data_IF_710148754779
#
_entry.id   IF_710148754779
#
_cell.length_a   1.000
_cell.length_b   1.000
_cell.length_c   1.000
_cell.angle_alpha   90.00
_cell.angle_beta   90.00
_cell.angle_gamma   90.00
#
_symmetry.space_group_name_H-M   'P 1'
#
loop_
_entity.id
_entity.type
_entity.pdbx_description
1 polymer ?
#
# COMPACT_ATOMS: atom_id res chain seq x y z
N UNK A 1 24.80 76.78 3.00
CA UNK A 1 25.42 76.33 1.86
C UNK A 1 24.71 74.85 2.03
N UNK A 2 23.77 74.41 1.78
CA UNK A 2 23.69 74.02 0.42
C UNK A 2 24.10 72.13 0.27
N UNK A 3 23.58 71.00 0.18
CA UNK A 3 21.66 71.01 -0.16
C UNK A 3 21.53 69.66 0.01
N UNK A 4 19.93 69.37 0.13
CA UNK A 4 20.00 68.18 0.56
C UNK A 4 19.68 67.79 -0.91
N UNK A 5 19.82 65.78 -1.54
CA UNK A 5 18.92 65.65 -2.69
C UNK A 5 18.34 64.37 -1.70
N UNK A 6 17.02 64.14 -1.86
CA UNK A 6 16.00 63.17 -1.87
C UNK A 6 16.27 62.13 -3.06
N UNK A 7 16.58 61.14 -3.18
CA UNK A 7 16.11 60.04 -3.83
C UNK A 7 15.14 59.63 -3.67
N UNK A 8 14.01 59.55 -4.05
CA UNK A 8 12.68 58.40 -3.99
C UNK A 8 13.02 57.41 -4.81
N UNK A 9 13.40 56.25 -4.36
CA UNK A 9 13.69 54.87 -5.55
C UNK A 9 12.39 53.92 -5.10
N UNK A 10 11.47 54.42 -5.86
CA UNK A 10 10.25 52.99 -6.08
C UNK A 10 10.88 51.32 -5.47
N UNK A 11 10.43 51.08 -4.14
CA UNK A 11 10.63 49.96 -4.01
C UNK A 11 9.19 49.06 -4.52
N UNK A 12 9.43 48.20 -5.85
CA UNK A 12 8.31 47.37 -6.55
C UNK A 12 8.58 45.82 -5.36
N UNK A 13 7.73 46.27 -4.86
CA UNK A 13 7.20 45.43 -3.76
C UNK A 13 6.43 44.19 -4.53
N UNK A 14 7.73 43.09 -5.07
CA UNK A 14 6.98 41.67 -5.64
C UNK A 14 6.32 40.63 -4.74
N UNK A 15 4.97 41.25 -4.51
CA UNK A 15 4.24 40.28 -4.11
C UNK A 15 4.59 38.69 -4.44
N UNK A 16 5.26 37.83 -3.73
CA UNK A 16 5.33 36.33 -4.30
C UNK A 16 4.28 35.90 -3.45
N UNK A 17 3.13 35.13 -4.34
CA UNK A 17 2.01 34.38 -3.56
C UNK A 17 2.60 33.31 -3.27
N UNK A 18 3.11 32.70 -2.42
CA UNK A 18 3.30 31.43 -1.94
C UNK A 18 2.30 30.69 -1.48
N UNK A 19 1.91 30.11 -2.87
CA UNK A 19 1.10 29.04 -3.36
C UNK A 19 1.82 28.06 -2.16
N UNK A 20 1.16 27.66 -0.95
CA UNK A 20 1.38 26.61 0.06
C UNK A 20 0.73 25.44 -0.62
N UNK A 21 1.54 24.84 -1.56
CA UNK A 21 1.42 23.08 -1.18
C UNK A 21 1.89 22.79 -0.09
N UNK A 22 0.42 22.26 0.08
CA UNK A 22 0.35 21.55 1.28
C UNK A 22 1.47 20.24 1.81
N UNK A 23 1.95 19.88 2.48
CA UNK A 23 2.58 18.81 2.36
C UNK A 23 1.77 17.50 1.75
N UNK A 24 2.40 16.54 0.93
CA UNK A 24 1.76 15.47 1.04
C UNK A 24 1.04 14.93 1.70
N UNK A 25 0.14 14.10 1.61
CA UNK A 25 -0.80 12.99 2.42
C UNK A 25 0.01 11.85 3.07
N UNK A 26 1.02 12.29 3.87
CA UNK A 26 1.72 11.12 4.45
C UNK A 26 1.07 10.09 5.13
N UNK A 27 0.96 8.99 5.30
CA UNK A 27 0.06 8.14 6.00
C UNK A 27 0.90 8.16 7.33
N UNK A 28 0.43 8.51 8.29
CA UNK A 28 0.25 8.66 9.88
C UNK A 28 0.38 7.47 10.36
N UNK A 29 1.41 6.64 10.85
CA UNK A 29 1.92 5.43 11.30
C UNK A 29 2.39 5.81 13.05
N UNK A 30 1.79 6.64 13.48
CA UNK A 30 1.82 7.42 14.99
C UNK A 30 1.19 6.45 16.17
N UNK A 31 1.38 6.38 17.50
CA UNK A 31 0.35 5.80 18.11
C UNK A 31 -1.25 6.19 18.17
N UNK A 32 -1.21 7.52 17.60
CA UNK A 32 -2.50 8.10 17.28
C UNK A 32 -3.58 7.42 15.96
N UNK A 33 -2.62 7.53 15.10
CA UNK A 33 -3.26 6.56 13.79
C UNK A 33 -3.79 5.04 14.15
N UNK A 34 -2.54 4.22 15.14
CA UNK A 34 -2.66 3.14 15.40
C UNK A 34 -3.95 3.12 16.43
N UNK A 35 -4.10 3.79 17.20
CA UNK A 35 -5.57 3.51 18.27
C UNK A 35 -6.91 3.75 17.04
N UNK A 36 -6.61 5.24 16.32
CA UNK A 36 -7.83 5.44 15.41
C UNK A 36 -8.06 4.16 14.75
N UNK A 37 -6.95 3.51 13.83
CA UNK A 37 -7.50 1.62 13.37
C UNK A 37 -8.05 1.01 14.11
N UNK A 38 -7.52 0.46 15.32
CA UNK A 38 -7.92 -0.25 16.47
C UNK A 38 -9.76 0.04 16.58
N UNK A 39 -9.81 1.30 16.85
CA UNK A 39 -11.38 1.82 17.34
C UNK A 39 -12.34 1.54 16.44
N UNK A 40 -11.94 1.68 15.22
CA UNK A 40 -12.61 1.56 13.59
C UNK A 40 -12.64 0.05 13.22
N UNK A 41 -11.70 -0.82 13.74
CA UNK A 41 -11.37 -2.00 12.73
C UNK A 41 -12.57 -2.89 12.86
N UNK A 42 -12.80 -3.41 10.74
CA UNK A 42 -13.86 -4.03 10.69
C UNK A 42 -14.09 -5.50 11.87
N UNK A 43 -15.15 -5.98 12.14
CA UNK A 43 -15.07 -7.19 12.78
C UNK A 43 -15.35 -8.11 11.46
N UNK A 44 -14.23 -8.86 11.52
CA UNK A 44 -14.85 -10.16 10.61
C UNK A 44 -14.80 -11.88 11.16
N UNK A 45 -15.42 -12.41 10.17
CA UNK A 45 -15.87 -13.83 11.22
C UNK A 45 -15.16 -14.83 9.49
N UNK A 46 -14.76 -15.57 10.87
CA UNK A 46 -13.81 -16.54 9.66
C UNK A 46 -14.44 -18.01 10.00
N UNK A 47 -14.46 -18.50 8.76
CA UNK A 47 -15.22 -19.73 8.91
C UNK A 47 -14.37 -20.54 9.33
N UNK A 48 -14.73 -21.63 10.38
CA UNK A 48 -14.15 -22.94 10.75
C UNK A 48 -13.69 -23.59 9.75
N UNK A 49 -12.16 -24.18 9.55
CA UNK A 49 -11.96 -25.28 8.57
C UNK A 49 -10.85 -25.60 9.15
N UNK A 50 -10.90 -26.88 8.56
CA UNK A 50 -9.73 -28.23 9.36
C UNK A 50 -9.32 -29.24 8.47
N UNK A 51 -9.75 -28.99 7.53
CA UNK A 51 -9.16 -30.24 6.54
C UNK A 51 -8.30 -29.21 5.35
N UNK A 52 -7.32 -29.73 5.37
CA UNK A 52 -6.25 -29.18 4.18
C UNK A 52 -6.59 -29.63 2.49
N UNK A 53 -6.95 -28.83 1.54
CA UNK A 53 -7.71 -28.86 0.42
C UNK A 53 -8.76 -29.48 0.33
N UNK A 54 -9.68 -29.30 1.72
CA UNK A 54 -11.14 -29.76 1.83
C UNK A 54 -12.00 -28.59 1.17
N UNK A 55 -13.40 -28.93 0.98
CA UNK A 55 -14.37 -27.76 -0.11
C UNK A 55 -14.80 -26.88 1.12
N UNK A 56 -14.08 -25.59 0.69
CA UNK A 56 -14.62 -24.09 1.02
C UNK A 56 -13.46 -24.11 2.02
N UNK A 57 -11.89 -23.74 1.90
CA UNK A 57 -11.31 -23.32 2.48
C UNK A 57 -11.42 -21.64 3.22
N UNK A 58 -11.30 -21.42 4.92
CA UNK A 58 -11.48 -20.22 4.96
C UNK A 58 -10.54 -19.04 4.39
N UNK A 59 -11.11 -17.79 3.77
CA UNK A 59 -9.96 -16.88 3.86
C UNK A 59 -9.04 -16.54 5.36
N UNK A 60 -7.73 -16.64 5.05
CA UNK A 60 -7.26 -15.54 6.21
C UNK A 60 -6.59 -14.53 5.28
N UNK A 61 -7.06 -13.55 6.44
CA UNK A 61 -5.59 -12.52 5.90
C UNK A 61 -4.37 -12.61 5.86
N UNK A 62 -3.38 -12.76 4.41
CA UNK A 62 -2.04 -13.32 4.36
C UNK A 62 -1.06 -11.49 4.49
N UNK A 63 -0.10 -11.72 5.24
CA UNK A 63 0.36 -10.06 5.14
C UNK A 63 1.43 -9.88 3.80
N UNK A 64 1.59 -9.06 4.28
CA UNK A 64 2.34 -8.31 2.45
C UNK A 64 3.57 -9.48 2.58
N UNK A 65 4.46 -9.31 3.24
CA UNK A 65 5.79 -10.14 3.44
C UNK A 65 5.70 -11.61 3.30
N UNK A 66 4.92 -12.28 3.25
CA UNK A 66 4.15 -13.55 2.72
C UNK A 66 4.48 -13.66 0.86
N UNK A 67 4.23 -12.29 0.19
CA UNK A 67 4.06 -12.10 -1.09
C UNK A 67 5.69 -11.41 -1.58
N UNK A 68 6.17 -9.96 -0.82
CA UNK A 68 7.59 -9.52 -1.10
C UNK A 68 8.77 -10.48 -0.66
N UNK A 69 10.02 -10.21 -1.61
CA UNK A 69 11.14 -10.99 -1.41
C UNK A 69 10.21 -12.38 -0.59
N UNK A 70 9.46 -12.93 -1.27
CA UNK A 70 9.51 -14.20 -1.16
C UNK A 70 10.16 -15.10 -2.34
N UNK A 71 10.78 -16.15 -2.48
CA UNK A 71 11.66 -16.41 -4.05
C UNK A 71 10.75 -17.30 -4.50
N UNK A 72 9.79 -18.05 -3.96
CA UNK A 72 8.58 -18.63 -4.64
C UNK A 72 7.77 -17.98 -5.15
N UNK A 73 8.01 -16.21 -5.44
CA UNK A 73 6.75 -15.58 -6.34
C UNK A 73 7.95 -15.14 -7.04
N UNK A 74 6.74 -14.84 -8.36
CA UNK A 74 7.60 -14.19 -9.55
C UNK A 74 6.98 -13.30 -9.79
N UNK A 75 7.82 -12.17 -10.28
CA UNK A 75 7.19 -10.87 -11.08
C UNK A 75 7.18 -11.13 -12.34
N UNK A 76 5.92 -10.73 -13.02
CA UNK A 76 5.91 -11.01 -14.95
C UNK A 76 5.01 -10.08 -15.45
N UNK A 77 5.36 -9.80 -16.64
CA UNK A 77 4.53 -8.92 -17.43
C UNK A 77 3.96 -9.55 -18.61
N UNK A 78 2.29 -9.28 -18.55
CA UNK A 78 1.57 -9.81 -19.52
C UNK A 78 2.24 -9.64 -20.93
N UNK A 79 1.93 -10.43 -21.56
CA UNK A 79 2.59 -10.53 -23.35
C UNK A 79 3.76 -11.21 -23.56
N UNK A 80 3.92 -11.44 -24.70
CA UNK A 80 5.29 -12.04 -25.06
C UNK A 80 6.11 -13.62 -24.25
N UNK A 81 4.27 -14.50 -23.87
CA UNK A 81 4.85 -15.18 -23.28
C UNK A 81 4.64 -15.39 -21.65
N UNK A 82 4.60 -13.92 -21.51
CA UNK A 82 4.36 -14.11 -19.55
C UNK A 82 5.67 -14.11 -19.11
N UNK A 83 6.71 -13.59 -19.46
CA UNK A 83 8.06 -13.09 -19.18
C UNK A 83 8.41 -13.17 -17.73
N UNK A 84 8.80 -13.63 -16.74
CA UNK A 84 9.34 -13.50 -15.72
C UNK A 84 10.32 -12.43 -15.88
N UNK A 85 10.06 -10.81 -14.70
CA UNK A 85 10.98 -9.99 -14.52
C UNK A 85 11.97 -10.66 -13.23
N UNK A 86 11.44 -11.19 -12.17
CA UNK A 86 12.09 -10.88 -10.99
C UNK A 86 11.25 -12.03 -10.23
N UNK A 87 12.39 -12.58 -9.46
CA UNK A 87 11.74 -13.47 -8.66
C UNK A 87 12.26 -13.56 -7.17
N UNK A 88 11.28 -13.53 -5.88
CA UNK A 88 11.04 -12.69 -4.60
C UNK A 88 11.31 -11.27 -4.92
N UNK A 89 10.09 -10.21 -5.21
CA UNK A 89 10.37 -8.99 -5.97
C UNK A 89 10.16 -8.22 -4.30
N UNK A 90 10.89 -7.58 -4.35
CA UNK A 90 10.85 -5.98 -3.60
C UNK A 90 9.65 -5.36 -3.03
N UNK A 91 9.37 -4.74 -2.09
CA UNK A 91 8.25 -3.43 -2.51
C UNK A 91 8.97 -2.54 -3.86
N UNK A 92 10.66 -2.22 -3.68
CA UNK A 92 10.76 -1.47 -4.36
C UNK A 92 10.64 -1.74 -6.10
N UNK A 93 10.63 -2.98 -6.33
CA UNK A 93 10.90 -3.83 -7.99
C UNK A 93 9.41 -3.44 -8.24
N UNK A 94 8.10 -3.43 -7.64
CA UNK A 94 6.75 -3.29 -7.34
C UNK A 94 6.87 -1.68 -8.10
N UNK A 95 7.40 -0.68 -7.38
CA UNK A 95 7.19 0.80 -7.62
C UNK A 95 7.54 1.58 -8.97
N UNK A 96 6.58 1.76 -9.07
CA UNK A 96 6.32 2.48 -10.47
C UNK A 96 6.56 2.14 -12.17
N UNK A 97 6.26 0.36 -11.82
CA UNK A 97 5.90 -1.00 -12.63
C UNK A 97 4.91 -0.34 -14.01
N UNK A 98 4.92 -0.58 -15.34
CA UNK A 98 4.21 -0.36 -16.10
C UNK A 98 2.80 -1.71 -16.20
N UNK A 99 1.39 -0.74 -16.55
CA UNK A 99 0.43 -1.74 -16.44
C UNK A 99 0.58 -3.06 -17.09
N UNK A 100 -0.19 -4.40 -16.63
CA UNK A 100 0.17 -5.40 -17.47
C UNK A 100 1.61 -6.17 -16.02
N UNK A 101 2.19 -5.34 -15.14
CA UNK A 101 3.01 -6.04 -14.28
C UNK A 101 1.86 -6.99 -13.32
N UNK A 102 2.32 -8.26 -12.71
CA UNK A 102 1.64 -9.02 -11.38
C UNK A 102 2.51 -10.07 -11.03
N UNK A 103 2.04 -9.64 -10.05
CA UNK A 103 2.64 -10.99 -9.02
C UNK A 103 2.03 -12.62 -9.48
N UNK A 104 3.36 -13.67 -9.18
CA UNK A 104 2.51 -14.94 -9.48
C UNK A 104 3.22 -15.84 -8.53
N UNK A 105 2.71 -16.53 -7.90
CA UNK A 105 2.38 -17.51 -7.16
C UNK A 105 2.45 -18.43 -7.88
N UNK A 106 3.37 -19.70 -7.21
CA UNK A 106 3.03 -21.16 -7.78
C UNK A 106 1.94 -22.21 -8.08
N UNK A 107 1.93 -22.60 -9.33
CA UNK A 107 0.68 -23.27 -9.04
C UNK A 107 0.20 -23.10 -10.54
N UNK A 108 -0.99 -23.72 -11.32
CA UNK A 108 -1.72 -23.59 -12.41
C UNK A 108 -3.39 -23.65 -12.46
N UNK A 109 -4.15 -21.84 -12.00
CA UNK A 109 -5.21 -21.65 -11.42
C UNK A 109 -6.37 -22.54 -12.44
N UNK A 110 -6.12 -23.18 -13.58
CA UNK A 110 -6.87 -23.72 -14.80
C UNK A 110 -6.41 -25.58 -14.19
N UNK A 111 -5.75 -25.69 -13.57
CA UNK A 111 -5.62 -27.08 -12.77
C UNK A 111 -4.91 -26.75 -11.32
N UNK A 112 -6.22 -26.20 -10.36
CA UNK A 112 -5.08 -25.83 -8.97
C UNK A 112 -4.72 -27.21 -8.35
N UNK A 113 -4.95 -28.22 -8.38
CA UNK A 113 -4.71 -29.32 -7.94
C UNK A 113 -5.20 -29.20 -6.18
N UNK A 114 -4.27 -29.67 -5.12
CA UNK A 114 -3.75 -28.94 -3.80
C UNK A 114 -3.30 -27.75 -3.27
N UNK A 115 -2.03 -27.53 -4.42
CA UNK A 115 -1.18 -26.51 -3.84
C UNK A 115 -1.36 -25.08 -3.33
N UNK A 116 -2.45 -24.47 -3.98
CA UNK A 116 -2.80 -23.42 -3.59
C UNK A 116 -3.45 -23.09 -1.73
N UNK A 117 -3.89 -24.26 -1.44
CA UNK A 117 -4.22 -24.64 -0.53
C UNK A 117 -3.30 -24.73 0.89
N UNK A 118 -1.99 -25.45 0.61
CA UNK A 118 -0.52 -25.89 0.82
C UNK A 118 0.17 -24.56 0.96
N UNK A 119 0.14 -23.66 0.00
CA UNK A 119 0.67 -22.69 -0.25
C UNK A 119 -0.07 -21.39 0.86
N UNK A 120 -1.31 -21.71 0.90
CA UNK A 120 -2.02 -20.66 2.08
C UNK A 120 -1.83 -20.73 3.67
N UNK A 121 -1.78 -22.71 3.74
CA UNK A 121 -1.59 -22.47 4.79
C UNK A 121 0.25 -22.39 5.79
N UNK A 122 0.81 -22.88 4.41
CA UNK A 122 2.29 -22.17 4.59
C UNK A 122 2.74 -20.32 4.71
N UNK A 123 1.75 -19.66 3.88
CA UNK A 123 2.39 -18.42 4.09
C UNK A 123 1.08 -17.46 4.93
N UNK A 124 -0.27 -17.90 4.77
CA UNK A 124 -0.98 -17.32 5.57
C UNK A 124 -1.32 -17.98 6.85
N UNK A 125 -0.34 -18.65 7.80
CA UNK A 125 -0.69 -19.62 9.16
C UNK A 125 -1.50 -18.09 9.43
N UNK A 126 -2.60 -18.61 10.46
CA UNK A 126 -3.72 -17.47 11.35
C UNK A 126 -3.32 -17.14 12.43
N UNK A 127 -2.39 -17.87 12.75
CA UNK A 127 -1.02 -16.66 13.95
C UNK A 127 -0.42 -15.44 12.98
N UNK A 128 -0.13 -15.54 12.55
CA UNK A 128 0.39 -14.19 11.59
C UNK A 128 -0.67 -13.75 10.55
N UNK A 129 -1.58 -13.57 10.93
CA UNK A 129 -2.76 -13.27 10.07
C UNK A 129 -2.84 -11.78 10.76
N UNK A 130 -2.74 -10.70 9.62
CA UNK A 130 -2.69 -9.04 9.33
C UNK A 130 -3.89 -8.36 8.71
N UNK A 131 -4.32 -7.48 8.92
CA UNK A 131 -4.87 -6.49 8.54
C UNK A 131 -4.39 -4.98 8.59
N UNK A 132 -4.69 -4.14 6.86
CA UNK A 132 -3.55 -3.06 6.97
C UNK A 132 -4.71 -2.10 7.18
N UNK A 133 -4.66 -0.83 7.48
CA UNK A 133 -5.17 0.63 7.91
C UNK A 133 -4.78 1.57 7.30
N UNK A 134 -5.15 2.43 6.71
CA UNK A 134 -4.36 3.90 6.14
C UNK A 134 -5.14 4.89 6.65
N UNK A 135 -4.80 5.83 7.53
CA UNK A 135 -5.11 6.81 8.40
C UNK A 135 -5.35 7.81 7.15
N UNK A 136 -5.82 8.88 6.40
CA UNK A 136 -5.83 9.53 5.44
C UNK A 136 -6.74 11.03 5.90
N UNK A 137 -6.28 12.17 5.01
CA UNK A 137 -7.49 13.29 4.71
C UNK A 137 -7.50 13.71 3.59
N UNK A 138 -8.58 14.58 3.39
CA UNK A 138 -9.10 15.11 2.13
C UNK A 138 -9.09 16.34 2.14
N UNK A 139 -8.52 16.87 1.40
CA UNK A 139 -8.27 18.01 1.30
C UNK A 139 -9.21 19.38 0.85
N UNK A 140 -10.98 18.70 0.23
CA UNK A 140 -11.95 19.75 0.47
C UNK A 140 -12.52 19.72 1.54
N UNK A 141 -12.11 18.43 2.31
CA UNK A 141 -12.88 18.32 3.98
C UNK A 141 -12.14 18.31 4.86
N UNK A 142 -11.30 19.82 5.16
CA UNK A 142 -10.05 20.35 6.33
C UNK A 142 -11.05 19.29 7.57
N UNK A 143 -10.11 19.28 8.41
CA UNK A 143 -10.36 18.32 9.81
C UNK A 143 -10.87 17.48 9.64
N UNK A 144 -11.23 16.60 8.90
CA UNK A 144 -11.93 15.12 8.87
C UNK A 144 -11.00 13.80 8.45
N UNK A 145 -10.90 12.86 9.25
CA UNK A 145 -9.68 11.92 8.99
C UNK A 145 -10.83 10.63 8.86
N UNK A 146 -9.79 9.67 7.51
CA UNK A 146 -10.72 8.67 7.26
C UNK A 146 -9.94 7.59 7.15
N UNK A 147 -10.10 6.38 8.12
CA UNK A 147 -9.68 4.97 8.20
C UNK A 147 -9.81 4.25 7.28
N UNK A 148 -8.65 3.65 6.19
CA UNK A 148 -9.16 2.71 5.11
C UNK A 148 -8.99 1.85 5.33
N UNK A 149 -9.43 0.75 4.64
CA UNK A 149 -9.05 -1.14 5.47
C UNK A 149 -8.92 -1.93 3.65
#
# INVERSE_FOLDING_TARGET
MADAVFVLGMTLTTLAAVVAVGPPAYADSGAAAQRLAETYSPIVMLRDFHAECGQGEHFVPMRVDALLDNPDVALRQVGNGDAVIEWGPSAADLYGRATGTYLDLPGDALEPGCIYAQDAARYAPVSQAAVYAHVTTQADRPGYVAVQY
#
